data_IF_897272616092
#
_entry.id   IF_897272616092
#
_cell.length_a   1.000
_cell.length_b   1.000
_cell.length_c   1.000
_cell.angle_alpha   90.00
_cell.angle_beta   90.00
_cell.angle_gamma   90.00
#
_symmetry.space_group_name_H-M   'P 1'
#
loop_
_entity.id
_entity.type
_entity.pdbx_description
1 polymer ?
#
# COMPACT_ATOMS: atom_id res chain seq x y z
N UNK A 1 5.58 6.14 -5.95
CA UNK A 1 5.68 5.13 -6.46
C UNK A 1 6.85 5.49 -7.42
N UNK A 2 7.73 4.96 -7.69
CA UNK A 2 9.09 4.61 -8.83
C UNK A 2 9.25 3.61 -9.77
N UNK A 3 8.94 2.71 -9.65
CA UNK A 3 8.84 1.57 -11.21
C UNK A 3 7.79 0.50 -11.13
N UNK A 4 6.64 0.86 -10.46
CA UNK A 4 5.20 0.03 -10.82
C UNK A 4 5.72 -1.46 -10.98
N UNK A 5 6.31 -1.76 -10.63
CA UNK A 5 6.61 -3.31 -11.17
C UNK A 5 6.74 -3.74 -9.56
N UNK A 6 6.95 -3.26 -8.72
CA UNK A 6 6.86 -3.59 -7.33
C UNK A 6 8.80 -4.75 -6.99
N UNK A 7 9.54 -4.22 -7.72
CA UNK A 7 11.09 -4.77 -7.44
C UNK A 7 11.85 -3.48 -6.62
N UNK A 8 11.28 -2.51 -6.80
CA UNK A 8 12.17 -1.48 -5.98
C UNK A 8 11.63 -1.25 -4.56
N UNK A 9 10.51 -1.79 -4.08
CA UNK A 9 10.06 -1.12 -2.58
C UNK A 9 9.41 -0.37 -2.41
N UNK A 10 9.60 0.99 -3.32
CA UNK A 10 9.07 2.32 -2.85
C UNK A 10 7.40 2.39 -2.74
N UNK A 11 6.47 1.61 -2.86
CA UNK A 11 5.00 1.62 -2.70
C UNK A 11 4.82 0.43 -1.85
N UNK A 12 5.57 -0.02 -0.65
CA UNK A 12 4.91 -0.60 0.55
C UNK A 12 4.58 0.07 0.92
N UNK A 13 3.39 -0.48 1.26
CA UNK A 13 2.19 0.47 2.32
C UNK A 13 1.80 -1.11 3.29
N UNK A 14 1.93 -1.06 4.47
CA UNK A 14 1.20 -2.10 5.55
C UNK A 14 1.67 -3.75 5.05
N UNK A 15 2.73 -3.92 4.34
CA UNK A 15 3.33 -5.20 3.99
C UNK A 15 2.63 -5.59 2.64
N UNK A 16 1.79 -4.32 2.06
CA UNK A 16 1.88 -4.96 0.58
C UNK A 16 2.54 -3.63 -0.79
N UNK A 17 2.53 -3.81 -1.55
CA UNK A 17 2.77 -2.80 -2.72
C UNK A 17 1.10 -2.27 -3.70
N UNK A 18 1.53 -1.28 -3.16
CA UNK A 18 0.77 -0.38 -4.51
C UNK A 18 0.38 -0.41 -5.63
N UNK A 19 1.46 -0.46 -6.56
CA UNK A 19 1.39 -0.81 -7.63
C UNK A 19 1.18 -2.23 -8.15
N UNK A 20 0.78 -3.32 -7.61
CA UNK A 20 0.96 -4.81 -7.38
C UNK A 20 -0.39 -4.97 -7.00
N UNK A 21 -0.76 -4.49 -5.67
CA UNK A 21 -1.84 -4.87 -4.77
C UNK A 21 -2.96 -3.44 -5.12
N UNK A 22 -2.44 -2.58 -5.18
CA UNK A 22 -3.35 -1.24 -5.34
C UNK A 22 -3.66 -0.79 -6.65
N UNK A 23 -4.13 0.34 -6.73
CA UNK A 23 -4.13 1.72 -6.67
C UNK A 23 -5.41 2.11 -5.11
N UNK A 24 -6.45 1.12 -5.49
CA UNK A 24 -7.55 1.73 -4.73
C UNK A 24 -7.86 0.06 -3.86
N UNK A 25 -7.97 0.52 -2.38
CA UNK A 25 -8.17 -0.19 -1.57
C UNK A 25 -9.60 -0.31 -0.63
N UNK A 26 -10.47 -1.23 -0.30
CA UNK A 26 -11.37 -1.35 0.69
C UNK A 26 -11.30 -0.65 2.37
N UNK A 27 -12.06 0.21 2.60
CA UNK A 27 -11.42 0.59 4.24
C UNK A 27 -11.32 -1.08 5.25
N UNK A 28 -11.72 -2.19 4.81
CA UNK A 28 -11.51 -3.44 5.53
C UNK A 28 -10.03 -4.12 5.45
N UNK A 29 -9.21 -3.79 4.00
CA UNK A 29 -8.26 -4.23 3.72
C UNK A 29 -7.21 -3.24 4.88
N UNK A 30 -7.72 -1.81 4.43
CA UNK A 30 -6.54 -0.78 5.27
C UNK A 30 -6.79 -0.62 6.39
N UNK A 31 -7.43 -1.15 7.00
CA UNK A 31 -8.42 -0.75 8.57
C UNK A 31 -7.02 -1.41 9.60
N UNK A 32 -6.08 -2.68 9.17
CA UNK A 32 -5.13 -2.89 10.00
C UNK A 32 -3.70 -2.21 10.16
N UNK A 33 -3.37 -0.97 8.95
CA UNK A 33 -1.86 -0.98 8.67
C UNK A 33 -2.48 0.62 8.96
N UNK A 34 -2.96 1.24 8.75
CA UNK A 34 -3.09 2.81 8.86
C UNK A 34 -3.49 3.21 10.26
N UNK A 35 -2.32 4.08 10.24
CA UNK A 35 -2.65 4.99 11.77
C UNK A 35 -3.53 5.83 11.60
N UNK A 36 -4.00 5.94 13.41
CA UNK A 36 -5.51 7.03 13.82
C UNK A 36 -4.49 8.25 13.67
N UNK A 37 -5.01 9.05 12.40
CA UNK A 37 -4.79 10.33 12.58
C UNK A 37 -5.45 11.12 14.12
N UNK A 38 -4.58 11.74 14.81
CA UNK A 38 -4.63 12.53 15.91
C UNK A 38 -4.75 13.78 15.27
#
# INVERSE_FOLDING_TARGET
MKCGMGFCGHCSIGGKYVCRDGPVFSFQEVKGFLEEAI
#
